data_IF_737029697939
#
_entry.id   IF_737029697939
#
_cell.length_a   1.000
_cell.length_b   1.000
_cell.length_c   1.000
_cell.angle_alpha   90.00
_cell.angle_beta   90.00
_cell.angle_gamma   90.00
#
_symmetry.space_group_name_H-M   'P 1'
#
loop_
_entity.id
_entity.type
_entity.pdbx_description
1 polymer ?
#
# COMPACT_ATOMS: atom_id res chain seq x y z
N UNK A 1 17.09 15.78 15.68
CA UNK A 1 16.62 16.53 14.35
C UNK A 1 17.34 15.25 13.79
N UNK A 2 18.43 14.34 14.17
CA UNK A 2 19.31 13.84 12.95
C UNK A 2 18.61 12.24 13.21
N UNK A 3 17.79 12.15 13.66
CA UNK A 3 17.49 10.63 14.12
C UNK A 3 16.43 10.44 13.23
N UNK A 4 15.51 11.65 13.31
CA UNK A 4 14.67 11.16 12.02
C UNK A 4 14.97 11.14 10.69
N UNK A 5 15.81 12.35 9.88
CA UNK A 5 16.30 11.90 8.79
C UNK A 5 17.14 10.49 8.35
N UNK A 6 17.56 9.51 9.42
CA UNK A 6 18.22 8.51 9.36
C UNK A 6 17.43 7.44 9.53
N UNK A 7 16.30 7.61 10.23
CA UNK A 7 15.08 6.62 9.97
C UNK A 7 14.46 6.94 8.63
N UNK A 8 14.17 8.02 7.93
CA UNK A 8 13.64 8.32 6.64
C UNK A 8 14.26 7.47 5.51
N UNK A 9 15.79 8.06 5.41
CA UNK A 9 16.62 7.07 4.42
C UNK A 9 17.15 5.85 4.91
N UNK A 10 17.19 5.44 5.61
CA UNK A 10 17.11 3.89 5.94
C UNK A 10 16.61 2.26 5.45
N UNK A 11 15.43 2.88 5.35
CA UNK A 11 14.75 1.65 4.08
C UNK A 11 15.17 1.28 2.73
N UNK A 12 15.94 0.34 2.99
CA UNK A 12 16.67 -0.10 1.81
C UNK A 12 15.84 -1.02 1.24
N UNK A 13 14.48 -1.96 1.16
CA UNK A 13 13.97 -3.29 1.40
C UNK A 13 12.55 -2.81 1.25
N UNK A 14 11.44 -3.18 0.35
CA UNK A 14 10.00 -3.32 0.78
C UNK A 14 10.05 -5.16 0.90
N UNK A 15 8.88 -4.76 1.67
CA UNK A 15 8.34 -6.72 2.28
C UNK A 15 7.25 -6.89 0.97
N UNK A 16 6.76 -7.93 0.10
CA UNK A 16 5.52 -7.97 -0.17
C UNK A 16 4.72 -8.97 0.32
N UNK A 17 3.58 -8.78 1.08
CA UNK A 17 2.50 -9.84 1.73
C UNK A 17 2.06 -10.34 0.04
N UNK A 18 1.89 -11.65 -0.20
CA UNK A 18 0.88 -12.91 -0.61
C UNK A 18 0.22 -13.42 -0.23
N UNK A 19 -1.13 -13.40 -0.12
CA UNK A 19 -2.15 -13.89 0.94
C UNK A 19 -3.01 -14.69 0.08
N UNK A 20 -3.73 -15.97 0.86
CA UNK A 20 -4.08 -16.87 0.60
C UNK A 20 -5.61 -16.63 1.14
N UNK A 21 -5.98 -15.67 0.36
CA UNK A 21 -7.63 -15.65 1.06
C UNK A 21 -9.03 -16.20 0.70
N UNK A 22 -9.69 -16.98 1.69
CA UNK A 22 -11.09 -17.23 1.35
C UNK A 22 -12.10 -16.36 1.93
N UNK A 23 -13.61 -16.88 1.28
CA UNK A 23 -14.71 -16.80 2.49
C UNK A 23 -14.41 -16.72 3.69
N UNK A 24 -15.09 -15.57 4.90
CA UNK A 24 -15.41 -15.94 5.98
C UNK A 24 -15.98 -17.03 6.57
N UNK A 25 -16.95 -17.61 5.85
CA UNK A 25 -17.94 -18.75 5.81
C UNK A 25 -17.50 -19.73 5.92
N UNK A 26 -15.99 -19.85 5.09
CA UNK A 26 -15.53 -21.12 4.82
C UNK A 26 -14.78 -21.66 5.79
N UNK A 27 -15.35 -22.98 6.00
CA UNK A 27 -14.81 -23.48 7.02
C UNK A 27 -13.42 -23.87 7.46
N UNK A 28 -12.38 -23.37 6.18
CA UNK A 28 -11.13 -23.74 6.43
C UNK A 28 -10.56 -22.61 7.85
N UNK A 29 -9.32 -22.92 8.35
CA UNK A 29 -8.78 -22.38 9.35
C UNK A 29 -7.77 -22.27 8.72
N UNK A 30 -6.89 -23.34 8.38
CA UNK A 30 -5.21 -23.80 8.27
C UNK A 30 -5.10 -23.86 6.86
N UNK A 31 -3.77 -23.51 6.02
CA UNK A 31 -3.48 -24.21 4.88
C UNK A 31 -3.67 -25.15 4.37
N UNK A 32 -3.68 -26.40 5.20
CA UNK A 32 -3.85 -27.92 4.95
C UNK A 32 -5.35 -27.93 4.78
N UNK A 33 -6.65 -27.42 5.05
CA UNK A 33 -7.63 -27.55 4.87
C UNK A 33 -8.31 -26.91 3.66
N UNK A 34 -7.35 -26.01 2.64
CA UNK A 34 -7.44 -26.20 1.18
C UNK A 34 -6.94 -27.15 0.63
N UNK A 35 -6.16 -28.25 0.81
CA UNK A 35 -5.58 -29.38 -0.07
C UNK A 35 -6.97 -29.91 -1.03
N UNK A 36 -6.51 -29.69 -2.27
CA UNK A 36 -7.53 -30.22 -3.48
C UNK A 36 -8.66 -29.14 -3.83
N UNK A 37 -8.42 -28.14 -3.28
CA UNK A 37 -9.20 -27.50 -3.81
C UNK A 37 -9.06 -26.49 -4.59
N UNK A 38 -9.94 -25.50 -5.63
CA UNK A 38 -9.40 -24.85 -6.54
C UNK A 38 -9.09 -23.16 -5.85
N UNK A 39 -7.82 -22.72 -6.61
CA UNK A 39 -7.61 -21.53 -6.39
C UNK A 39 -7.45 -20.55 -7.54
N UNK A 40 -8.25 -19.28 -6.95
CA UNK A 40 -7.90 -18.03 -8.54
C UNK A 40 -6.96 -17.65 -8.45
N UNK A 41 -6.61 -16.75 -9.60
CA UNK A 41 -5.11 -16.27 -9.40
C UNK A 41 -5.34 -15.26 -10.38
N UNK A 42 -4.37 -14.08 -10.46
CA UNK A 42 -4.42 -12.97 -11.46
C UNK A 42 -3.26 -12.58 -11.60
N UNK A 43 -2.66 -12.60 -12.85
CA UNK A 43 -1.42 -12.37 -13.11
C UNK A 43 -0.89 -10.96 -13.82
N UNK A 44 -2.42 -9.73 -13.99
CA UNK A 44 -2.50 -9.01 -14.55
C UNK A 44 -1.01 -7.86 -14.08
N UNK A 45 -0.78 -7.67 -12.93
CA UNK A 45 0.20 -6.96 -12.25
C UNK A 45 1.62 -7.88 -12.38
N UNK A 46 1.85 -8.78 -11.64
CA UNK A 46 2.56 -9.06 -11.07
C UNK A 46 2.58 -10.89 -11.52
N UNK A 47 4.15 -10.98 -12.39
CA UNK A 47 3.87 -12.72 -12.62
C UNK A 47 4.78 -13.24 -11.44
N UNK A 48 6.44 -12.86 -11.32
CA UNK A 48 7.00 -13.23 -10.47
C UNK A 48 6.91 -13.17 -8.94
N UNK A 49 6.13 -12.84 -8.77
CA UNK A 49 5.93 -12.96 -7.04
C UNK A 49 4.82 -13.58 -6.68
N UNK A 50 3.79 -13.65 -7.12
CA UNK A 50 2.74 -14.49 -7.51
C UNK A 50 2.95 -15.68 -7.97
N UNK A 51 4.05 -15.99 -8.83
CA UNK A 51 4.48 -17.58 -9.23
C UNK A 51 5.62 -17.95 -8.06
N UNK A 52 6.23 -17.35 -7.06
CA UNK A 52 6.83 -18.01 -6.18
C UNK A 52 5.67 -18.29 -4.80
N UNK A 53 4.77 -17.64 -4.59
CA UNK A 53 3.80 -17.63 -3.44
C UNK A 53 3.23 -18.60 -4.12
N UNK A 54 2.60 -19.09 -5.21
CA UNK A 54 1.88 -20.42 -4.97
C UNK A 54 3.16 -21.50 -5.10
N UNK A 55 4.45 -21.65 -5.62
CA UNK A 55 5.39 -22.40 -5.73
C UNK A 55 5.64 -22.74 -4.21
N UNK A 56 5.43 -21.89 -3.46
CA UNK A 56 5.62 -21.60 -1.46
C UNK A 56 4.90 -22.83 -1.59
N UNK A 57 3.72 -22.22 -1.93
CA UNK A 57 2.06 -22.78 -1.01
C UNK A 57 2.30 -23.96 -1.56
N UNK A 58 2.40 -24.70 -2.99
CA UNK A 58 2.19 -25.83 -3.13
C UNK A 58 3.70 -26.72 -2.22
N UNK A 59 4.92 -26.06 -2.13
CA UNK A 59 5.87 -26.94 -1.28
C UNK A 59 5.24 -27.61 0.20
N UNK A 60 4.29 -26.10 0.56
CA UNK A 60 3.96 -26.30 2.27
C UNK A 60 2.61 -27.31 1.90
N UNK A 61 1.93 -27.57 1.29
CA UNK A 61 0.96 -28.54 0.65
C UNK A 61 1.53 -29.76 0.49
N UNK A 62 2.84 -29.88 -0.23
CA UNK A 62 3.16 -31.44 -0.99
C UNK A 62 2.50 -31.79 -2.02
N UNK A 63 2.14 -30.91 -2.90
CA UNK A 63 1.40 -31.39 -4.08
C UNK A 63 1.43 -29.94 -5.05
N UNK A 64 1.42 -30.09 -6.11
CA UNK A 64 0.30 -29.40 -7.23
C UNK A 64 -0.95 -28.62 -6.88
N UNK A 65 -1.59 -27.88 -6.65
CA UNK A 65 -2.66 -27.40 -6.90
C UNK A 65 -3.70 -26.76 -8.11
N UNK A 66 -4.95 -26.63 -8.00
CA UNK A 66 -5.57 -26.65 -9.09
C UNK A 66 -5.68 -24.72 -9.22
N UNK A 67 -5.07 -24.37 -10.41
CA UNK A 67 -5.02 -22.58 -10.43
C UNK A 67 -5.79 -22.41 -11.40
N UNK A 68 -6.98 -21.35 -11.30
CA UNK A 68 -7.57 -20.80 -12.43
C UNK A 68 -7.01 -19.49 -12.22
N UNK A 69 -7.23 -19.55 -13.63
CA UNK A 69 -6.67 -17.72 -14.03
C UNK A 69 -7.65 -16.71 -14.25
N UNK A 70 -7.92 -15.78 -13.63
CA UNK A 70 -8.85 -14.60 -13.91
C UNK A 70 -7.43 -13.18 -14.60
N UNK A 71 -8.12 -12.91 -15.58
CA UNK A 71 -7.56 -11.45 -16.23
C UNK A 71 -7.33 -10.05 -15.42
N UNK A 72 -7.89 -10.27 -14.56
CA UNK A 72 -8.05 -9.18 -13.94
C UNK A 72 -8.79 -9.15 -12.23
N UNK A 73 -7.78 -8.09 -10.89
CA UNK A 73 -8.42 -8.26 -9.75
C UNK A 73 -10.00 -8.30 -9.49
N UNK A 74 -10.37 -7.68 -9.81
CA UNK A 74 -12.32 -7.38 -10.27
C UNK A 74 -12.84 -9.02 -10.60
N UNK A 75 -12.45 -9.74 -11.59
CA UNK A 75 -12.85 -10.93 -11.51
C UNK A 75 -12.50 -11.80 -10.89
N UNK A 76 -11.29 -11.67 -10.14
CA UNK A 76 -10.84 -12.62 -9.40
C UNK A 76 -11.33 -12.50 -8.10
N UNK A 77 -11.88 -11.38 -7.88
CA UNK A 77 -12.92 -11.34 -6.68
C UNK A 77 -14.84 -12.16 -6.90
N UNK A 78 -14.83 -11.40 -7.80
CA UNK A 78 -16.19 -12.16 -8.27
C UNK A 78 -15.80 -13.55 -8.19
N UNK A 79 -15.12 -14.30 -8.78
CA UNK A 79 -15.06 -15.94 -8.70
C UNK A 79 -15.14 -16.07 -7.06
N UNK A 80 -14.27 -15.92 -6.41
CA UNK A 80 -14.33 -15.70 -5.08
C UNK A 80 -15.79 -15.90 -4.49
N UNK A 81 -16.18 -14.72 -4.62
CA UNK A 81 -17.72 -14.58 -4.39
C UNK A 81 -18.94 -15.40 -4.39
N UNK A 82 -18.81 -15.91 -5.94
CA UNK A 82 -19.53 -16.68 -6.64
C UNK A 82 -19.48 -18.32 -6.36
N UNK A 83 -18.01 -18.57 -5.52
CA UNK A 83 -17.57 -19.80 -5.16
C UNK A 83 -17.47 -20.50 -6.79
N UNK A 84 -16.56 -19.91 -7.63
CA UNK A 84 -16.02 -20.51 -8.44
C UNK A 84 -14.88 -21.13 -8.36
N UNK A 85 -14.02 -20.40 -7.28
CA UNK A 85 -12.78 -20.73 -6.57
C UNK A 85 -13.07 -21.37 -5.17
N UNK A 86 -12.69 -21.66 -4.29
CA UNK A 86 -12.63 -21.61 -3.01
C UNK A 86 -11.41 -21.02 -2.17
N UNK A 87 -10.35 -20.43 -2.99
CA UNK A 87 -9.59 -19.52 -2.22
C UNK A 87 -9.18 -18.49 -3.41
N UNK A 88 -8.47 -17.28 -3.22
CA UNK A 88 -7.35 -16.97 -4.44
C UNK A 88 -5.95 -16.51 -3.35
N UNK A 89 -5.32 -16.41 -4.29
CA UNK A 89 -3.65 -16.21 -4.09
C UNK A 89 -3.54 -14.43 -4.43
N UNK A 90 -3.27 -13.62 -3.95
CA UNK A 90 -3.02 -12.10 -4.41
C UNK A 90 -2.16 -11.37 -3.28
N UNK A 91 -1.55 -10.52 -3.86
CA UNK A 91 -0.86 -9.72 -3.14
C UNK A 91 -1.45 -8.61 -2.76
N UNK A 92 -0.80 -8.20 -1.29
CA UNK A 92 -1.36 -7.18 -0.66
C UNK A 92 -1.98 -5.68 -1.37
N UNK A 93 -1.20 -5.66 -1.95
CA UNK A 93 -0.82 -3.63 -2.46
C UNK A 93 -2.35 -4.19 -3.72
N UNK A 94 -2.59 -5.15 -4.33
CA UNK A 94 -3.97 -5.19 -5.25
C UNK A 94 -5.21 -5.30 -4.49
N UNK A 95 -5.42 -5.29 -2.78
CA UNK A 95 -6.28 -5.52 -2.22
C UNK A 95 -7.75 -3.75 -2.43
N UNK A 96 -6.88 -2.72 -2.57
CA UNK A 96 -8.25 -1.96 -3.10
C UNK A 96 -8.99 -2.40 -4.85
N UNK A 97 -8.53 -3.20 -5.50
CA UNK A 97 -9.08 -4.03 -6.50
C UNK A 97 -9.93 -4.58 -6.73
N UNK A 98 -9.97 -5.44 -5.37
CA UNK A 98 -10.52 -6.88 -5.16
C UNK A 98 -11.65 -6.01 -4.81
N UNK A 99 -11.89 -4.60 -3.64
CA UNK A 99 -12.67 -4.32 -3.24
C UNK A 99 -13.88 -3.06 -3.92
N UNK A 100 -13.48 -3.11 -5.23
CA UNK A 100 -14.22 -2.02 -6.32
C UNK A 100 -15.20 -2.56 -6.80
N UNK A 101 -15.48 -4.03 -6.43
CA UNK A 101 -17.12 -3.93 -6.73
C UNK A 101 -17.16 -4.65 -5.33
N UNK A 102 -16.73 -4.86 -4.12
CA UNK A 102 -17.30 -5.48 -3.27
C UNK A 102 -16.48 -5.01 -1.70
N UNK A 103 -17.09 -3.56 -1.37
CA UNK A 103 -16.59 -2.89 -0.25
C UNK A 103 -16.47 -3.30 0.73
N UNK A 104 -16.73 -4.49 0.66
CA UNK A 104 -17.01 -5.16 2.52
C UNK A 104 -15.87 -6.23 2.48
N UNK A 105 -15.35 -6.45 1.75
CA UNK A 105 -14.21 -7.67 1.28
C UNK A 105 -13.28 -8.03 2.27
N UNK A 106 -12.64 -7.25 3.47
CA UNK A 106 -12.17 -7.08 4.08
C UNK A 106 -12.68 -8.13 5.24
N UNK A 107 -14.38 -7.36 5.83
CA UNK A 107 -15.27 -8.27 6.63
C UNK A 107 -15.71 -9.39 6.05
N UNK A 108 -15.83 -9.48 4.93
CA UNK A 108 -16.15 -10.85 4.17
C UNK A 108 -15.58 -11.88 3.57
N UNK A 109 -14.22 -11.80 3.80
CA UNK A 109 -12.97 -12.60 3.87
C UNK A 109 -11.99 -12.87 4.90
N UNK A 110 -11.84 -13.88 4.94
CA UNK A 110 -10.09 -14.22 5.87
C UNK A 110 -8.74 -14.54 5.46
N UNK A 111 -7.69 -13.79 5.82
CA UNK A 111 -6.51 -14.51 5.15
C UNK A 111 -6.02 -16.16 6.04
N UNK A 112 -5.92 -16.76 5.26
CA UNK A 112 -5.67 -18.27 5.60
C UNK A 112 -3.89 -18.91 5.90
N UNK A 113 -3.13 -17.89 5.20
CA UNK A 113 -1.82 -18.06 4.70
C UNK A 113 -1.33 -16.59 4.49
N UNK A 114 -0.20 -15.70 4.56
CA UNK A 114 0.75 -15.19 4.32
C UNK A 114 2.25 -15.31 3.59
N UNK A 115 2.87 -14.86 2.62
CA UNK A 115 4.05 -15.37 2.29
C UNK A 115 4.29 -14.25 1.85
N UNK A 116 5.70 -13.69 2.74
CA UNK A 116 6.43 -12.49 2.61
C UNK A 116 8.20 -12.79 1.66
N UNK A 117 7.89 -11.30 0.58
CA UNK A 117 9.11 -11.33 0.00
C UNK A 117 9.56 -10.14 0.09
N UNK A 118 11.13 -9.95 0.08
CA UNK A 118 11.52 -8.79 -0.08
C UNK A 118 12.62 -8.17 -1.49
N UNK A 119 11.97 -7.06 -1.74
CA UNK A 119 12.73 -6.19 -2.95
C UNK A 119 13.61 -5.00 -2.14
N UNK A 120 14.91 -5.15 -2.86
CA UNK A 120 15.23 -3.57 -2.74
C UNK A 120 14.18 -2.50 -3.32
N UNK A 121 14.08 -1.46 -2.35
CA UNK A 121 13.30 -0.08 -2.53
C UNK A 121 13.74 0.72 -3.61
N UNK A 122 13.12 0.85 -4.99
CA UNK A 122 14.11 2.07 -6.06
C UNK A 122 13.11 3.08 -5.61
N UNK A 123 14.22 3.97 -5.11
CA UNK A 123 12.83 5.34 -4.78
C UNK A 123 14.19 6.20 -5.41
N UNK A 124 14.59 6.84 -6.47
CA UNK A 124 15.22 7.99 -6.65
C UNK A 124 14.47 9.53 -6.04
N UNK A 125 15.11 10.24 -5.13
CA UNK A 125 15.00 11.61 -5.14
C UNK A 125 16.00 12.48 -5.08
N UNK A 126 15.90 13.69 -5.23
CA UNK A 126 16.74 14.60 -5.80
C UNK A 126 16.43 15.63 -4.14
N UNK A 127 17.61 14.99 -3.44
CA UNK A 127 18.20 15.33 -2.34
C UNK A 127 18.72 17.10 -2.55
N UNK A 128 18.64 17.73 -1.38
CA UNK A 128 18.75 19.04 -1.21
C UNK A 128 19.80 19.40 -0.19
N UNK A 129 20.73 20.81 -0.15
CA UNK A 129 20.37 21.18 1.33
C UNK A 129 19.82 21.85 2.24
N UNK A 130 19.05 20.94 3.22
CA UNK A 130 18.04 21.30 3.98
C UNK A 130 17.80 22.41 4.67
N UNK A 131 19.75 23.05 5.33
CA UNK A 131 19.51 23.93 6.26
C UNK A 131 19.82 25.54 5.04
N UNK A 132 19.61 25.51 3.88
CA UNK A 132 19.62 26.35 3.17
C UNK A 132 18.34 26.78 2.30
N UNK A 133 17.73 25.58 1.52
CA UNK A 133 16.85 25.96 0.67
C UNK A 133 15.81 24.89 0.84
N UNK A 134 14.68 25.39 0.63
CA UNK A 134 13.20 24.81 0.83
C UNK A 134 13.39 22.93 0.75
N UNK A 135 12.71 22.50 0.46
CA UNK A 135 12.58 21.24 0.65
C UNK A 135 11.28 20.30 1.23
N UNK A 136 10.68 19.46 0.08
CA UNK A 136 9.39 18.63 0.11
C UNK A 136 9.78 17.17 0.60
N UNK A 137 8.66 16.47 1.44
CA UNK A 137 8.92 15.48 2.28
C UNK A 137 7.66 14.80 1.36
N UNK A 138 7.63 13.83 1.07
CA UNK A 138 5.99 12.65 0.77
C UNK A 138 6.48 11.78 1.84
N UNK A 139 5.14 11.68 2.72
CA UNK A 139 4.73 11.22 3.58
C UNK A 139 3.79 10.03 3.40
N UNK A 140 4.06 8.84 3.59
CA UNK A 140 2.82 7.74 3.56
C UNK A 140 2.41 6.76 4.64
N UNK A 141 1.49 7.00 5.04
CA UNK A 141 1.18 6.68 6.09
C UNK A 141 0.15 4.93 5.61
N UNK A 142 0.59 3.65 6.62
CA UNK A 142 0.05 3.07 6.06
C UNK A 142 -0.79 2.00 7.25
N UNK A 143 -1.95 1.62 6.90
CA UNK A 143 -3.10 1.23 8.43
C UNK A 143 -2.46 -0.45 8.15
N UNK A 144 -1.35 -0.45 9.06
CA UNK A 144 -0.85 -1.80 9.51
C UNK A 144 -0.44 -1.94 11.13
N UNK A 145 -0.53 -2.83 11.78
CA UNK A 145 0.12 -2.76 12.72
C UNK A 145 1.59 -3.88 13.04
N UNK A 146 1.90 -4.36 11.70
CA UNK A 146 3.41 -4.64 10.91
C UNK A 146 4.10 -3.56 11.21
N UNK A 147 5.31 -4.35 10.06
CA UNK A 147 6.67 -3.68 9.51
C UNK A 147 6.09 -2.73 8.59
N UNK A 148 6.70 -1.21 8.64
CA UNK A 148 6.18 -0.24 7.65
C UNK A 148 6.89 -0.28 6.56
N UNK A 149 7.91 -1.60 6.50
CA UNK A 149 8.84 -1.87 5.07
C UNK A 149 7.73 -2.72 4.58
N UNK A 150 6.51 -3.33 4.85
CA UNK A 150 5.92 -3.87 4.29
C UNK A 150 4.76 -3.16 2.58
N UNK A 151 4.80 -3.70 1.91
CA UNK A 151 4.43 -2.95 0.80
C UNK A 151 2.22 -3.36 1.12
N UNK A 152 1.63 -2.51 1.59
CA UNK A 152 0.79 -1.94 2.03
C UNK A 152 -0.09 -0.94 1.12
N UNK A 153 -1.47 -1.07 1.04
CA UNK A 153 -2.38 0.35 0.40
C UNK A 153 -1.96 1.47 1.37
N UNK A 154 -1.71 2.56 1.05
CA UNK A 154 -1.53 4.23 1.43
C UNK A 154 -3.01 4.42 1.81
N UNK A 155 -2.91 4.61 3.12
CA UNK A 155 -4.28 5.17 3.72
C UNK A 155 -4.03 6.79 4.00
N UNK A 156 -2.71 7.21 4.49
CA UNK A 156 -2.59 8.56 4.10
C UNK A 156 -1.29 9.06 3.50
N UNK A 157 -1.75 10.06 2.57
CA UNK A 157 -0.88 10.94 1.91
C UNK A 157 -0.45 12.34 1.98
N UNK A 158 0.70 12.56 2.98
CA UNK A 158 1.00 13.94 3.50
C UNK A 158 2.09 14.47 2.53
N UNK A 159 1.77 15.36 1.98
CA UNK A 159 3.34 15.97 1.11
C UNK A 159 3.59 17.74 2.37
N UNK A 160 4.81 17.52 2.74
CA UNK A 160 5.31 18.41 4.21
C UNK A 160 6.60 19.20 3.64
N UNK A 161 6.08 20.79 3.16
CA UNK A 161 7.45 21.45 2.48
C UNK A 161 7.32 22.08 3.69
N UNK A 162 8.94 22.39 3.95
CA UNK A 162 9.92 22.93 4.59
C UNK A 162 10.36 24.43 4.30
N UNK A 163 10.31 25.16 4.44
CA UNK A 163 10.91 26.74 4.05
C UNK A 163 12.20 27.25 5.38
N UNK A 164 13.23 26.31 5.31
CA UNK A 164 14.15 26.84 6.66
C UNK A 164 14.47 28.46 6.92
N UNK A 165 14.39 29.21 5.94
CA UNK A 165 14.83 30.56 5.52
C UNK A 165 13.61 31.40 6.24
N UNK A 166 12.65 30.98 6.01
CA UNK A 166 11.64 31.59 6.59
C UNK A 166 10.40 30.92 7.92
N UNK A 167 11.23 29.56 8.12
CA UNK A 167 10.58 28.71 9.39
C UNK A 167 9.23 28.20 8.88
N UNK A 168 8.93 28.15 7.76
CA UNK A 168 7.57 27.72 7.70
C UNK A 168 7.41 26.59 7.01
N UNK A 169 6.46 26.06 7.45
CA UNK A 169 5.92 24.49 7.66
C UNK A 169 5.06 24.27 6.46
N UNK A 170 4.29 23.89 5.49
CA UNK A 170 3.35 23.99 5.08
C UNK A 170 2.94 22.48 4.82
N UNK A 171 1.94 21.34 5.38
CA UNK A 171 1.44 20.46 5.15
C UNK A 171 0.21 20.04 3.90
N UNK A 172 -0.22 19.30 3.25
CA UNK A 172 -1.33 18.99 2.35
C UNK A 172 -1.45 18.17 2.23
N UNK A 173 -2.32 17.42 2.44
CA UNK A 173 -3.24 15.92 2.69
C UNK A 173 -3.51 15.88 1.23
N UNK A 174 -3.12 14.60 0.50
CA UNK A 174 -3.81 13.99 -0.33
C UNK A 174 -4.78 12.68 -0.05
N UNK A 175 -6.38 13.28 0.02
CA UNK A 175 -6.93 11.75 -0.30
C UNK A 175 -6.66 10.61 -0.51
N UNK A 176 -6.50 9.26 -0.56
CA UNK A 176 -6.29 7.91 -1.06
C UNK A 176 -7.24 8.12 -2.52
N UNK A 177 -8.42 8.27 -2.55
CA UNK A 177 -9.11 8.15 -3.67
C UNK A 177 -9.34 9.16 -4.57
N UNK A 178 -8.36 9.96 -4.32
CA UNK A 178 -8.27 10.86 -5.08
C UNK A 178 -8.13 10.83 -6.71
N UNK A 179 -8.72 11.23 -7.38
CA UNK A 179 -8.52 10.92 -8.97
C UNK A 179 -7.67 11.75 -9.53
N UNK A 180 -6.42 11.02 -10.09
CA UNK A 180 -5.07 11.77 -10.36
C UNK A 180 -5.32 11.42 -11.65
N UNK A 181 -3.89 12.17 -12.47
CA UNK A 181 -3.86 11.88 -13.82
C UNK A 181 -2.59 11.00 -13.58
N UNK A 182 -1.62 9.56 -13.97
CA UNK A 182 -0.60 9.02 -13.65
C UNK A 182 0.39 9.35 -14.66
N UNK A 183 1.47 9.72 -13.86
CA UNK A 183 2.67 9.99 -14.83
C UNK A 183 2.82 9.07 -15.92
N UNK A 184 3.15 7.95 -15.65
CA UNK A 184 3.23 7.22 -16.71
C UNK A 184 2.67 7.10 -17.93
N UNK A 185 1.39 6.89 -18.26
CA UNK A 185 0.26 7.15 -18.81
C UNK A 185 -0.53 8.07 -19.10
N UNK A 186 -0.87 8.86 -18.14
CA UNK A 186 -1.66 9.91 -18.45
C UNK A 186 -2.95 9.75 -18.45
N UNK A 187 -3.17 8.55 -17.63
CA UNK A 187 -5.11 7.92 -17.56
C UNK A 187 -5.49 8.52 -16.27
N UNK A 188 -6.29 8.78 -16.17
CA UNK A 188 -6.76 9.22 -14.83
C UNK A 188 -7.24 7.91 -13.73
N UNK A 189 -6.89 7.85 -12.51
CA UNK A 189 -7.18 6.12 -11.72
C UNK A 189 -6.66 6.95 -10.64
N UNK A 190 -7.10 6.33 -9.46
CA UNK A 190 -6.87 6.44 -8.05
C UNK A 190 -5.45 6.41 -7.50
N UNK A 191 -5.38 7.65 -6.36
CA UNK A 191 -3.75 7.63 -6.12
C UNK A 191 -3.31 6.58 -5.47
N UNK A 192 -4.48 5.51 -5.08
CA UNK A 192 -3.70 4.39 -3.84
C UNK A 192 -3.62 3.23 -4.84
N UNK A 193 -3.99 3.58 -6.27
CA UNK A 193 -3.64 2.67 -7.22
C UNK A 193 -2.14 2.84 -8.11
N UNK A 194 -1.60 3.69 -7.72
CA UNK A 194 -0.55 4.14 -8.15
C UNK A 194 0.94 3.58 -7.86
N UNK A 195 0.68 3.03 -6.14
CA UNK A 195 1.68 2.19 -5.38
C UNK A 195 1.64 0.64 -6.25
N UNK A 196 0.56 0.32 -7.14
CA UNK A 196 0.68 -0.77 -8.32
C UNK A 196 1.77 -0.53 -8.77
N UNK A 197 2.37 0.40 -9.49
CA UNK A 197 3.43 0.45 -10.66
C UNK A 197 4.59 1.33 -9.98
N UNK A 198 4.85 1.16 -8.48
CA UNK A 198 5.93 1.83 -7.27
C UNK A 198 5.83 2.68 -7.04
N UNK A 199 6.66 3.28 -5.69
CA UNK A 199 6.93 4.31 -5.04
C UNK A 199 7.08 5.30 -6.17
N UNK A 200 8.12 5.24 -6.80
CA UNK A 200 8.35 6.19 -7.98
C UNK A 200 7.53 6.58 -8.46
N UNK A 201 6.25 5.85 -9.51
CA UNK A 201 5.47 6.68 -10.26
C UNK A 201 4.59 7.21 -8.78
N UNK A 202 4.12 6.94 -7.49
CA UNK A 202 3.14 7.87 -6.94
C UNK A 202 3.77 8.92 -6.88
N UNK A 203 5.45 9.59 -6.65
CA UNK A 203 6.37 10.52 -6.52
C UNK A 203 5.94 11.19 -7.33
N UNK A 204 6.29 10.66 -9.16
CA UNK A 204 6.16 11.47 -10.30
C UNK A 204 4.58 12.19 -10.57
N UNK A 205 3.37 11.07 -9.98
CA UNK A 205 1.97 11.17 -9.77
C UNK A 205 1.69 12.51 -9.31
N UNK A 206 2.56 12.26 -8.09
CA UNK A 206 1.65 13.91 -7.13
C UNK A 206 2.70 15.11 -7.24
N UNK A 207 4.42 14.57 -7.79
CA UNK A 207 5.07 15.66 -8.26
C UNK A 207 4.04 16.68 -9.69
N UNK A 208 4.20 15.85 -10.34
CA UNK A 208 3.20 16.39 -11.88
C UNK A 208 2.09 17.14 -11.12
N UNK A 209 1.30 16.43 -10.11
CA UNK A 209 -0.35 17.38 -9.89
C UNK A 209 -0.07 18.10 -9.20
N UNK A 210 1.03 18.47 -8.39
CA UNK A 210 0.99 19.09 -7.48
C UNK A 210 2.57 20.39 -7.96
N UNK A 211 2.93 20.40 -8.82
CA UNK A 211 3.89 20.95 -9.94
C UNK A 211 4.84 21.81 -8.35
N UNK A 212 5.38 20.96 -7.56
CA UNK A 212 5.93 20.83 -6.81
C UNK A 212 7.32 19.35 -6.84
N UNK A 213 8.66 19.64 -6.36
CA UNK A 213 9.74 18.36 -6.28
C UNK A 213 9.58 18.07 -5.12
N UNK A 214 9.47 16.64 -4.93
CA UNK A 214 10.07 15.89 -3.70
C UNK A 214 11.04 15.34 -3.55
N UNK A 215 11.81 16.00 -2.41
CA UNK A 215 13.50 15.70 -2.48
C UNK A 215 13.69 14.64 -1.21
N UNK A 216 12.84 14.15 -0.37
CA UNK A 216 12.29 12.91 0.33
C UNK A 216 11.04 11.79 0.56
N UNK A 217 11.47 11.27 0.97
CA UNK A 217 10.46 9.60 0.77
C UNK A 217 10.22 9.01 2.08
N UNK A 218 9.33 9.43 3.39
CA UNK A 218 9.53 9.14 4.52
C UNK A 218 7.54 7.53 4.09
N UNK A 219 7.97 6.33 4.59
CA UNK A 219 6.48 5.54 5.19
C UNK A 219 6.79 4.99 6.56
N UNK A 220 5.51 5.49 7.31
CA UNK A 220 4.82 5.28 8.42
C UNK A 220 3.93 4.80 8.65
N UNK A 221 3.46 3.89 9.82
CA UNK A 221 1.82 3.54 10.21
C UNK A 221 1.76 4.98 11.01
N UNK A 222 0.64 4.85 11.39
CA UNK A 222 -0.25 5.75 11.90
C UNK A 222 0.35 6.41 13.69
N UNK A 223 1.08 5.57 14.28
CA UNK A 223 1.84 5.98 15.22
C UNK A 223 2.93 6.98 15.00
N UNK A 224 3.44 6.79 13.91
CA UNK A 224 4.61 7.20 13.26
C UNK A 224 4.31 9.05 12.54
N UNK A 225 3.22 8.63 12.01
CA UNK A 225 2.39 10.33 11.49
C UNK A 225 1.88 10.91 12.77
N UNK A 226 1.59 10.39 13.74
CA UNK A 226 1.49 11.44 15.07
C UNK A 226 2.77 11.86 15.73
N UNK A 227 3.67 11.02 15.63
CA UNK A 227 4.87 11.69 16.13
C UNK A 227 5.72 12.58 15.28
N UNK A 228 5.28 12.44 13.77
CA UNK A 228 6.17 13.49 12.77
C UNK A 228 5.14 14.77 12.88
N UNK A 229 4.02 14.98 13.23
CA UNK A 229 2.74 16.04 13.19
C UNK A 229 3.34 16.77 14.80
N UNK A 230 3.57 15.84 15.73
CA UNK A 230 3.86 16.12 16.90
C UNK A 230 5.32 17.15 17.01
N UNK A 231 6.12 16.82 16.73
CA UNK A 231 7.68 16.94 16.45
C UNK A 231 7.26 17.87 15.28
N UNK A 232 6.61 18.35 14.33
CA UNK A 232 6.60 19.99 14.16
C UNK A 232 5.69 20.68 14.55
N UNK A 233 5.37 20.34 15.83
CA UNK A 233 4.46 21.65 16.39
C UNK A 233 2.98 21.25 16.68
N UNK A 234 2.56 20.22 16.11
CA UNK A 234 1.21 19.93 15.95
C UNK A 234 0.64 20.67 14.37
N UNK A 235 -0.73 20.69 14.45
CA UNK A 235 -1.63 20.80 13.01
C UNK A 235 -2.62 21.62 13.99
N UNK A 236 -2.66 22.97 13.18
CA UNK A 236 -4.43 23.76 13.33
C UNK A 236 -5.46 23.29 12.17
N UNK A 237 -6.53 22.86 12.52
CA UNK A 237 -7.22 22.43 11.93
C UNK A 237 -8.48 23.73 12.47
N UNK A 238 -9.03 23.96 10.96
CA UNK A 238 -10.14 24.77 11.36
C UNK A 238 -11.21 23.99 10.58
N UNK A 239 -12.42 23.42 11.56
CA UNK A 239 -13.41 22.85 11.02
C UNK A 239 -14.94 23.74 11.39
N UNK A 240 -16.05 23.42 10.05
CA UNK A 240 -16.92 24.10 10.77
C UNK A 240 -17.89 23.27 11.64
N UNK A 241 -17.60 21.94 11.88
CA UNK A 241 -18.38 21.28 12.62
C UNK A 241 -16.93 20.46 14.30
N UNK A 242 -18.36 20.52 15.01
CA UNK A 242 -17.34 19.98 16.48
C UNK A 242 -17.47 18.22 16.21
N UNK A 243 -16.67 17.36 16.61
CA UNK A 243 -16.95 16.17 16.78
C UNK A 243 -16.21 15.63 17.96
N UNK A 244 -16.74 14.76 18.26
CA UNK A 244 -15.77 14.24 19.55
C UNK A 244 -15.61 12.55 18.94
N UNK A 245 -14.60 12.39 19.34
CA UNK A 245 -13.66 11.10 19.42
C UNK A 245 -14.47 9.93 20.25
N UNK A 246 -15.22 8.78 20.13
CA UNK A 246 -15.47 7.99 20.95
C UNK A 246 -14.29 7.02 21.17
N UNK A 247 -13.56 6.95 22.09
CA UNK A 247 -12.54 6.53 22.90
C UNK A 247 -12.90 5.02 23.17
#
# INVERSE_FOLDING_TARGET
GNDFFNTVTKATTQKYLVSVITMKNNSATKLSDLDGKKFGVSYQHDTTTITKAIADMENDLGEQEDMVKYDDYSGLADALYKGEVDAIIVGQEYKSMLEANHDSFDDETKIIKSYEYESKLSVTTKQTNVTENPFTIYVTGIDTYGSVSTVARSDVNLIVTVNPKTKQILMTSIPRDCEIQLHKNGKMDKLTHTGIYGTSETISTIEDFLDVEINYFARTNFSGMTNIVDALGGVTIDSDYKFTTLH
#
